data_IF_862483659805
#
_entry.id   IF_862483659805
#
_cell.length_a   1.000
_cell.length_b   1.000
_cell.length_c   1.000
_cell.angle_alpha   90.00
_cell.angle_beta   90.00
_cell.angle_gamma   90.00
#
_symmetry.space_group_name_H-M   'P 1'
#
loop_
_entity.id
_entity.type
_entity.pdbx_description
1 polymer ?
#
# COMPACT_ATOMS: atom_id res chain seq x y z
N UNK A 1 3.01 30.23 -19.12
CA UNK A 1 3.30 28.92 -18.09
C UNK A 1 3.57 27.40 -19.21
N UNK A 2 4.83 27.16 -18.80
CA UNK A 2 4.44 25.76 -19.68
C UNK A 2 4.10 24.54 -19.26
N UNK A 3 3.09 23.84 -19.18
CA UNK A 3 2.29 22.33 -18.52
C UNK A 3 3.86 21.97 -18.18
N UNK A 4 4.26 21.63 -17.30
CA UNK A 4 5.66 20.62 -17.30
C UNK A 4 4.62 18.97 -17.87
N UNK A 5 4.93 18.95 -18.88
CA UNK A 5 4.20 17.05 -18.99
C UNK A 5 4.65 16.19 -18.02
N UNK A 6 3.71 16.42 -17.00
CA UNK A 6 3.48 14.79 -15.94
C UNK A 6 4.22 13.96 -17.13
N UNK A 7 4.64 12.49 -16.16
CA UNK A 7 4.95 11.46 -16.89
C UNK A 7 4.06 10.14 -17.44
N UNK A 8 3.74 10.71 -18.38
CA UNK A 8 2.56 9.72 -19.60
C UNK A 8 1.68 8.95 -19.00
N UNK A 9 2.13 8.39 -17.78
CA UNK A 9 1.64 7.03 -17.48
C UNK A 9 1.48 6.78 -16.16
N UNK A 10 2.20 7.85 -14.91
CA UNK A 10 1.98 8.09 -13.46
C UNK A 10 0.34 8.27 -13.21
N UNK A 11 0.55 6.73 -11.91
CA UNK A 11 -0.53 6.28 -11.03
C UNK A 11 -0.17 7.40 -9.52
N UNK A 12 -1.18 8.09 -9.51
CA UNK A 12 -1.39 8.98 -8.09
C UNK A 12 -2.39 7.47 -7.20
N UNK A 13 -1.64 7.06 -6.53
CA UNK A 13 -2.34 6.61 -4.68
C UNK A 13 -3.92 6.85 -4.81
N UNK A 14 -4.39 8.09 -4.66
CA UNK A 14 -6.24 8.57 -4.94
C UNK A 14 -6.57 8.33 -6.66
N UNK A 15 -5.79 7.79 -7.46
CA UNK A 15 -6.30 7.47 -9.26
C UNK A 15 -6.21 6.29 -8.85
N UNK A 16 -5.62 5.42 -8.66
CA UNK A 16 -5.46 3.31 -8.27
C UNK A 16 -7.07 3.36 -7.15
N UNK A 17 -7.04 3.92 -6.50
CA UNK A 17 -7.78 3.88 -5.21
C UNK A 17 -9.34 4.29 -6.06
N UNK A 18 -9.85 5.21 -6.39
CA UNK A 18 -10.52 5.48 -7.40
C UNK A 18 -10.96 4.71 -8.33
N UNK A 19 -10.04 3.99 -9.30
CA UNK A 19 -10.23 3.21 -9.87
C UNK A 19 -10.56 1.89 -9.42
N UNK A 20 -9.91 1.13 -8.64
CA UNK A 20 -10.59 0.13 -7.62
C UNK A 20 -12.04 0.31 -6.97
N UNK A 21 -12.35 1.29 -6.91
CA UNK A 21 -13.75 1.57 -6.34
C UNK A 21 -14.42 1.24 -7.26
N UNK A 22 -14.67 2.17 -8.31
CA UNK A 22 -15.24 2.01 -9.51
C UNK A 22 -15.04 0.65 -10.79
N UNK A 23 -14.38 -0.10 -10.51
CA UNK A 23 -14.11 -1.36 -10.45
C UNK A 23 -15.13 -2.19 -10.34
N UNK A 24 -15.26 -2.34 -8.64
CA UNK A 24 -16.29 -2.83 -7.33
C UNK A 24 -17.65 -2.49 -7.77
N UNK A 25 -17.55 -1.19 -7.85
CA UNK A 25 -19.51 -0.88 -8.33
C UNK A 25 -19.31 -1.03 -9.61
N UNK A 26 -19.10 -1.21 -11.11
CA UNK A 26 -19.34 -1.73 -11.94
C UNK A 26 -19.62 -3.15 -12.10
N UNK A 27 -18.82 -3.99 -10.99
CA UNK A 27 -19.19 -5.49 -10.95
C UNK A 27 -20.31 -6.03 -10.02
N UNK A 28 -20.63 -5.12 -8.81
CA UNK A 28 -21.74 -4.74 -8.02
C UNK A 28 -23.04 -4.39 -8.87
N UNK A 29 -22.81 -3.52 -9.92
CA UNK A 29 -24.10 -3.31 -10.61
C UNK A 29 -24.41 -4.60 -11.72
N UNK A 30 -23.07 -5.11 -12.14
CA UNK A 30 -23.78 -6.18 -13.34
C UNK A 30 -23.78 -7.46 -12.80
N UNK A 31 -24.16 -7.52 -11.47
CA UNK A 31 -24.54 -8.82 -10.14
C UNK A 31 -23.88 -10.47 -10.65
N UNK A 32 -24.02 -11.54 -10.34
CA UNK A 32 -23.59 -12.42 -10.17
C UNK A 32 -23.32 -13.24 -11.58
N UNK A 33 -23.55 -12.77 -12.65
CA UNK A 33 -23.49 -13.09 -13.87
C UNK A 33 -21.59 -13.30 -13.99
N UNK A 34 -21.28 -14.26 -14.74
CA UNK A 34 -20.17 -14.29 -14.92
C UNK A 34 -19.26 -13.50 -15.93
N UNK A 35 -19.03 -11.95 -15.70
CA UNK A 35 -19.19 -10.38 -16.76
C UNK A 35 -17.55 -10.76 -17.09
N UNK A 36 -17.49 -11.00 -18.43
CA UNK A 36 -16.09 -10.77 -18.85
C UNK A 36 -15.76 -9.32 -19.32
N UNK A 37 -15.12 -8.93 -18.09
CA UNK A 37 -14.60 -7.51 -18.78
C UNK A 37 -14.50 -6.97 -19.78
N UNK A 38 -15.10 -6.10 -20.05
CA UNK A 38 -15.48 -5.75 -21.37
C UNK A 38 -14.94 -4.80 -21.93
N UNK A 39 -14.07 -4.46 -23.13
CA UNK A 39 -14.17 -2.87 -23.51
C UNK A 39 -14.65 -1.76 -23.16
N UNK A 40 -15.97 -1.91 -23.26
CA UNK A 40 -17.36 -0.78 -22.67
C UNK A 40 -16.84 -0.97 -21.15
N UNK A 41 -16.91 -1.46 -20.54
CA UNK A 41 -16.54 -1.68 -18.97
C UNK A 41 -15.57 -0.57 -18.32
N UNK A 42 -14.41 -0.67 -19.17
CA UNK A 42 -13.02 0.15 -19.06
C UNK A 42 -13.69 1.68 -19.36
N UNK A 43 -14.48 1.70 -20.66
CA UNK A 43 -14.92 3.14 -20.94
C UNK A 43 -15.72 3.79 -20.12
N UNK A 44 -16.69 3.02 -19.32
CA UNK A 44 -17.57 3.74 -17.96
C UNK A 44 -17.20 3.81 -17.35
N UNK A 45 -15.65 2.94 -16.40
CA UNK A 45 -14.61 3.57 -15.42
C UNK A 45 -13.73 4.45 -15.90
N UNK A 46 -13.36 4.91 -16.96
CA UNK A 46 -12.27 5.93 -17.33
C UNK A 46 -13.50 7.25 -17.23
N UNK A 47 -14.81 7.31 -17.55
CA UNK A 47 -15.69 8.42 -17.85
C UNK A 47 -15.93 8.67 -16.22
N UNK A 48 -16.78 7.35 -15.37
CA UNK A 48 -16.66 7.87 -13.57
C UNK A 48 -15.34 8.56 -13.05
N UNK A 49 -14.29 8.13 -13.82
CA UNK A 49 -13.06 8.71 -13.08
C UNK A 49 -12.94 10.20 -13.62
N UNK A 50 -12.97 10.62 -14.63
CA UNK A 50 -13.29 11.95 -15.01
C UNK A 50 -14.13 13.04 -14.14
N UNK A 51 -15.39 12.40 -13.77
CA UNK A 51 -16.49 12.84 -13.29
C UNK A 51 -15.80 13.05 -11.46
N UNK A 52 -14.50 12.44 -11.22
CA UNK A 52 -13.95 12.14 -9.91
C UNK A 52 -12.99 13.14 -9.88
N UNK A 53 -12.63 14.13 -11.14
CA UNK A 53 -11.62 14.78 -11.04
C UNK A 53 -9.90 14.27 -11.71
N UNK A 54 -10.25 12.94 -11.99
CA UNK A 54 -9.10 12.27 -12.36
C UNK A 54 -9.43 12.29 -14.20
N UNK A 55 -9.40 13.76 -14.85
CA UNK A 55 -9.50 13.47 -16.67
C UNK A 55 -8.08 12.98 -17.22
N UNK A 56 -7.37 12.53 -16.79
CA UNK A 56 -6.16 12.36 -17.34
C UNK A 56 -6.12 10.49 -17.60
N UNK A 57 -6.57 9.38 -17.07
CA UNK A 57 -6.60 8.32 -17.54
C UNK A 57 -7.76 8.13 -18.62
N UNK A 58 -7.42 7.60 -19.36
CA UNK A 58 -7.69 6.73 -20.91
C UNK A 58 -8.44 4.90 -20.76
N UNK A 59 -9.58 5.02 -21.09
CA UNK A 59 -10.31 3.73 -20.99
C UNK A 59 -8.92 2.59 -20.89
N UNK A 60 -8.05 2.30 -21.71
CA UNK A 60 -6.78 1.58 -22.28
C UNK A 60 -5.61 1.49 -21.10
N UNK A 61 -5.65 2.90 -20.21
CA UNK A 61 -5.25 3.16 -18.98
C UNK A 61 -5.20 2.32 -17.88
N UNK A 62 -6.77 2.68 -17.64
CA UNK A 62 -7.37 2.11 -16.42
C UNK A 62 -7.04 0.31 -16.36
N UNK A 63 -7.92 0.04 -17.86
CA UNK A 63 -7.51 -1.25 -18.32
C UNK A 63 -6.04 -2.04 -18.17
N UNK A 64 -5.07 -1.54 -18.73
CA UNK A 64 -3.99 -1.87 -18.20
C UNK A 64 -3.33 -2.04 -17.10
N UNK A 65 -3.41 -1.08 -16.51
CA UNK A 65 -3.36 -0.50 -15.07
C UNK A 65 -3.98 -2.01 -13.94
N UNK A 66 -4.91 -1.94 -14.03
CA UNK A 66 -5.35 -3.20 -13.79
C UNK A 66 -5.11 -4.46 -13.67
N UNK A 67 -4.78 -4.58 -15.07
CA UNK A 67 -4.64 -6.35 -15.70
C UNK A 67 -3.20 -6.06 -14.85
N UNK A 68 -2.32 -4.94 -15.09
CA UNK A 68 -0.78 -5.23 -14.14
C UNK A 68 -0.94 -5.62 -12.64
N UNK A 69 -2.10 -5.00 -11.89
CA UNK A 69 -2.02 -5.67 -10.76
C UNK A 69 -2.68 -6.73 -10.26
N UNK A 70 -3.77 -7.05 -11.31
CA UNK A 70 -4.17 -8.08 -11.27
C UNK A 70 -3.69 -9.48 -11.41
N UNK A 71 -2.51 -9.43 -12.26
CA UNK A 71 -1.52 -10.18 -12.97
C UNK A 71 -0.33 -10.61 -12.01
N UNK A 72 0.14 -9.40 -11.33
CA UNK A 72 0.95 -9.62 -10.52
C UNK A 72 0.74 -10.08 -9.21
N UNK A 73 -0.60 -9.77 -8.54
CA UNK A 73 -1.16 -10.95 -7.44
C UNK A 73 -1.67 -12.16 -8.05
N UNK A 74 -1.24 -12.46 -9.23
CA UNK A 74 -1.65 -13.61 -9.82
C UNK A 74 -0.45 -14.91 -10.02
N UNK A 75 0.44 -14.05 -9.98
CA UNK A 75 2.21 -14.71 -10.25
C UNK A 75 2.67 -14.97 -8.75
N UNK A 76 2.41 -13.81 -7.44
CA UNK A 76 2.21 -13.81 -6.28
C UNK A 76 1.75 -15.20 -5.95
N UNK A 77 0.41 -15.53 -6.12
CA UNK A 77 -0.29 -17.03 -5.72
C UNK A 77 0.80 -18.14 -6.02
N UNK A 78 1.30 -17.63 -7.55
CA UNK A 78 2.03 -18.94 -7.79
C UNK A 78 3.57 -18.96 -7.16
N UNK A 79 3.70 -18.61 -6.49
CA UNK A 79 4.80 -18.81 -5.42
C UNK A 79 5.93 -17.66 -6.60
N UNK A 80 5.58 -16.56 -7.07
CA UNK A 80 6.48 -15.21 -7.34
C UNK A 80 6.59 -14.18 -6.74
N UNK A 81 7.35 -14.33 -5.12
CA UNK A 81 7.22 -13.19 -3.96
C UNK A 81 6.84 -12.23 -4.50
N UNK A 82 8.65 -11.78 -5.64
CA UNK A 82 8.37 -10.45 -6.26
C UNK A 82 7.65 -9.59 -6.42
N UNK A 83 6.58 -10.33 -7.38
CA UNK A 83 5.71 -9.49 -8.08
C UNK A 83 4.67 -8.57 -6.99
N UNK A 84 4.96 -9.39 -5.54
CA UNK A 84 4.06 -8.72 -5.07
C UNK A 84 4.49 -7.09 -4.33
N UNK A 85 6.00 -6.64 -4.60
CA UNK A 85 6.01 -5.65 -4.81
C UNK A 85 5.93 -4.63 -5.99
N UNK A 86 5.37 -5.03 -7.23
CA UNK A 86 4.23 -3.94 -8.27
C UNK A 86 3.50 -3.34 -7.69
N UNK A 87 2.33 -4.37 -6.82
CA UNK A 87 1.01 -3.65 -6.23
C UNK A 87 1.07 -2.82 -4.92
N UNK A 88 1.22 -1.38 -4.77
CA UNK A 88 1.83 -0.85 -3.72
C UNK A 88 0.55 -1.50 -2.39
N UNK A 89 1.29 -1.58 -0.92
CA UNK A 89 0.88 -2.13 0.13
C UNK A 89 -0.54 -2.46 0.41
N UNK A 90 -1.24 -1.45 0.17
CA UNK A 90 -1.83 -0.45 1.13
C UNK A 90 -3.08 -1.00 -0.44
N UNK A 91 -3.05 -1.54 -1.56
CA UNK A 91 -4.22 -2.27 -2.58
C UNK A 91 -4.20 -3.73 -2.32
N UNK A 92 -3.01 -4.35 -1.69
CA UNK A 92 -2.60 -5.69 -1.98
C UNK A 92 -3.82 -6.73 -1.49
N UNK A 93 -4.70 -6.26 -0.36
CA UNK A 93 -5.78 -6.71 0.22
C UNK A 93 -6.89 -6.44 -0.61
N UNK A 94 -7.44 -5.52 -1.29
CA UNK A 94 -8.11 -5.21 -2.23
C UNK A 94 -8.23 -6.26 -3.38
N UNK A 95 -7.03 -6.17 -4.15
CA UNK A 95 -6.50 -7.17 -5.53
C UNK A 95 -6.57 -8.48 -4.69
N UNK A 96 -6.61 -8.92 -3.95
CA UNK A 96 -6.91 -10.31 -3.28
C UNK A 96 -8.29 -10.38 -2.72
N UNK A 97 -8.96 -9.73 -2.38
CA UNK A 97 -10.52 -9.76 -2.26
C UNK A 97 -11.65 -9.80 -3.64
N UNK A 98 -10.66 -9.21 -4.96
CA UNK A 98 -11.27 -9.11 -6.67
C UNK A 98 -10.63 -10.56 -7.16
N UNK A 99 -9.27 -11.22 -7.07
CA UNK A 99 -9.20 -12.39 -7.24
C UNK A 99 -10.04 -13.52 -7.19
N UNK A 100 -9.88 -13.60 -5.12
CA UNK A 100 -10.42 -14.85 -4.74
C UNK A 100 -11.83 -14.68 -4.25
N UNK A 101 -12.78 -13.63 -4.64
CA UNK A 101 -14.15 -13.84 -4.33
C UNK A 101 -14.82 -14.58 -5.64
N UNK A 102 -14.35 -15.13 -6.67
CA UNK A 102 -14.82 -15.91 -7.38
C UNK A 102 -14.44 -17.55 -7.16
N UNK A 103 -13.53 -17.38 -6.33
CA UNK A 103 -13.04 -18.81 -5.86
C UNK A 103 -13.73 -19.41 -4.44
N UNK A 104 -14.92 -19.73 -4.38
CA UNK A 104 -15.46 -19.79 -2.83
C UNK A 104 -14.49 -20.36 -1.92
N UNK A 105 -14.22 -19.30 -0.79
CA UNK A 105 -14.12 -19.76 0.46
C UNK A 105 -12.58 -20.82 1.01
N UNK A 106 -11.86 -20.23 1.18
CA UNK A 106 -10.93 -20.89 2.26
C UNK A 106 -10.66 -20.09 3.14
N UNK A 107 -11.55 -20.26 4.68
CA UNK A 107 -11.49 -19.39 5.89
C UNK A 107 -10.05 -19.72 6.18
N UNK A 108 -9.59 -18.32 6.49
CA UNK A 108 -8.54 -18.11 7.58
C UNK A 108 -8.65 -16.56 7.96
N UNK A 109 -8.32 -17.03 9.71
CA UNK A 109 -9.15 -15.76 10.30
C UNK A 109 -8.85 -14.71 10.25
N UNK A 110 -9.00 -13.87 10.20
CA UNK A 110 -8.97 -12.34 9.91
C UNK A 110 -9.58 -11.91 11.84
N UNK A 111 -8.54 -11.40 12.14
CA UNK A 111 -8.66 -10.93 14.06
C UNK A 111 -9.11 -9.25 13.94
N UNK A 112 -10.39 -9.38 14.41
CA UNK A 112 -11.36 -8.33 14.77
C UNK A 112 -11.06 -8.11 16.42
N UNK A 113 -11.40 -7.11 16.95
CA UNK A 113 -11.46 -6.69 18.43
C UNK A 113 -12.48 -6.99 19.02
N UNK A 114 -13.89 -7.97 19.17
CA UNK A 114 -14.34 -7.92 20.23
C UNK A 114 -14.35 -8.33 21.47
N UNK A 115 -15.27 -7.78 22.61
CA UNK A 115 -15.11 -8.27 24.32
C UNK A 115 -16.00 -9.42 24.30
N UNK A 116 -15.65 -10.50 24.64
CA UNK A 116 -16.38 -11.09 25.85
C UNK A 116 -15.95 -12.31 26.30
N UNK A 117 -15.57 -12.72 27.80
CA UNK A 117 -15.29 -13.69 28.69
C UNK A 117 -14.65 -15.57 28.56
N UNK A 118 -13.81 -14.88 29.09
CA UNK A 118 -13.25 -16.40 29.77
C UNK A 118 -13.64 -17.14 30.43
N UNK A 119 -13.34 -18.29 29.31
CA UNK A 119 -12.83 -19.67 30.31
C UNK A 119 -12.28 -20.53 29.67
N UNK A 120 -11.64 -21.84 29.97
CA UNK A 120 -9.76 -21.92 29.18
C UNK A 120 -9.79 -23.47 28.61
N UNK A 121 -8.99 -23.80 27.88
CA UNK A 121 -7.68 -24.74 27.71
C UNK A 121 -7.99 -25.79 26.82
N UNK A 122 -7.20 -25.61 25.59
CA UNK A 122 -6.09 -26.73 25.41
C UNK A 122 -4.71 -26.15 25.30
N UNK A 123 -3.72 -26.84 25.85
CA UNK A 123 -2.17 -26.52 24.85
C UNK A 123 -1.86 -27.07 23.64
N UNK A 124 -1.60 -25.92 22.86
CA UNK A 124 0.17 -25.78 22.44
C UNK A 124 0.18 -27.48 21.27
N UNK A 125 0.34 -26.85 19.65
CA UNK A 125 1.68 -26.90 19.15
C UNK A 125 2.56 -25.95 18.81
N UNK A 126 3.90 -25.63 19.16
CA UNK A 126 4.64 -24.92 18.60
C UNK A 126 4.29 -24.40 17.33
N UNK A 127 3.73 -23.59 17.02
CA UNK A 127 3.44 -23.59 15.51
C UNK A 127 4.24 -22.68 14.32
N UNK A 128 4.56 -22.71 13.14
CA UNK A 128 5.35 -22.11 13.04
C UNK A 128 4.78 -20.49 12.75
N UNK A 129 3.65 -20.49 12.71
CA UNK A 129 3.49 -18.73 12.85
C UNK A 129 3.95 -18.29 13.99
N UNK A 130 4.13 -18.71 15.05
CA UNK A 130 4.41 -18.22 16.30
C UNK A 130 6.32 -18.07 15.89
N UNK A 131 6.56 -18.96 15.53
CA UNK A 131 7.96 -18.01 14.91
C UNK A 131 7.98 -17.58 14.29
N UNK A 132 7.62 -17.34 13.50
CA UNK A 132 7.17 -16.51 12.43
C UNK A 132 6.83 -14.59 13.14
N UNK A 133 6.12 -14.98 13.66
CA UNK A 133 5.46 -13.68 14.73
C UNK A 133 6.72 -13.25 15.38
N UNK A 134 7.11 -14.49 15.78
CA UNK A 134 8.44 -13.93 16.90
C UNK A 134 9.57 -12.85 16.04
N UNK A 135 9.96 -13.76 14.93
CA UNK A 135 10.88 -13.20 14.33
C UNK A 135 10.68 -11.68 13.43
N UNK A 136 9.21 -11.66 13.05
CA UNK A 136 8.24 -10.22 12.69
C UNK A 136 8.46 -9.22 14.14
N UNK A 137 8.71 -9.75 15.25
CA UNK A 137 8.49 -8.68 16.44
C UNK A 137 10.34 -8.30 16.45
N UNK A 138 10.96 -9.12 16.36
CA UNK A 138 12.41 -9.07 16.67
C UNK A 138 12.96 -8.52 15.34
N UNK A 139 12.36 -8.49 14.20
CA UNK A 139 12.55 -7.63 13.09
C UNK A 139 12.64 -5.99 13.21
N UNK A 140 11.27 -5.68 13.88
CA UNK A 140 10.49 -4.67 14.03
C UNK A 140 10.77 -4.08 15.25
N UNK A 141 11.85 -4.72 16.70
CA UNK A 141 12.45 -4.31 17.22
C UNK A 141 13.71 -3.35 16.72
N UNK A 142 14.54 -3.80 16.24
CA UNK A 142 15.76 -3.86 15.67
C UNK A 142 15.70 -2.76 14.35
N UNK A 143 14.76 -2.30 13.56
CA UNK A 143 13.74 -1.38 13.12
C UNK A 143 13.84 -0.12 13.62
N UNK A 144 13.09 -0.19 15.19
CA UNK A 144 12.75 0.46 15.83
C UNK A 144 14.46 1.27 16.56
N UNK A 145 15.45 0.51 16.94
CA UNK A 145 16.55 0.61 17.65
C UNK A 145 17.14 1.78 16.62
N UNK A 146 17.59 1.41 15.18
CA UNK A 146 18.18 1.76 14.02
C UNK A 146 17.71 3.36 13.81
N UNK A 147 15.86 3.27 14.09
CA UNK A 147 15.37 4.40 13.73
C UNK A 147 16.10 5.33 14.64
N UNK A 148 15.90 5.15 15.76
CA UNK A 148 15.74 5.70 16.77
C UNK A 148 17.93 6.36 17.17
N UNK A 149 18.32 5.33 16.92
CA UNK A 149 19.73 5.84 16.61
C UNK A 149 20.10 6.66 15.69
N UNK A 150 19.42 6.38 14.47
CA UNK A 150 19.48 7.93 13.60
C UNK A 150 18.83 9.17 13.24
N UNK A 151 17.59 9.35 14.28
CA UNK A 151 17.23 10.58 15.07
C UNK A 151 18.06 10.95 15.70
N UNK A 152 18.57 10.15 17.20
CA UNK A 152 19.78 10.62 18.24
C UNK A 152 21.20 11.12 17.50
N UNK A 153 21.24 10.48 16.36
CA UNK A 153 22.33 10.87 15.47
C UNK A 153 22.23 12.53 14.63
N UNK A 154 21.04 12.39 14.35
CA UNK A 154 20.77 13.25 13.65
C UNK A 154 20.22 15.06 13.86
N UNK A 155 19.84 14.65 15.17
CA UNK A 155 20.01 15.51 16.47
C UNK A 155 21.20 16.26 17.12
N UNK A 156 22.30 15.16 17.15
CA UNK A 156 23.54 15.51 17.80
C UNK A 156 24.18 16.22 16.92
N UNK A 157 24.31 16.12 15.27
CA UNK A 157 24.49 16.91 14.03
C UNK A 157 23.82 18.46 14.16
N UNK A 158 23.00 18.54 14.22
CA UNK A 158 21.99 19.63 14.44
C UNK A 158 22.69 20.52 15.83
N UNK A 159 22.96 19.88 16.61
CA UNK A 159 23.32 20.53 17.59
C UNK A 159 24.87 21.10 17.43
N UNK A 160 25.97 20.35 16.79
CA UNK A 160 27.02 20.75 16.60
C UNK A 160 27.07 21.92 15.56
N UNK A 161 26.45 21.88 14.38
CA UNK A 161 26.02 23.19 13.42
C UNK A 161 25.51 24.26 14.14
N UNK A 162 24.72 24.14 15.14
CA UNK A 162 23.85 25.13 15.51
C UNK A 162 25.43 25.75 16.87
N UNK A 163 26.04 24.66 17.39
CA UNK A 163 27.16 25.96 18.29
C UNK A 163 28.40 25.87 17.38
N UNK A 164 28.61 25.49 15.81
CA UNK A 164 29.51 26.45 15.44
C UNK A 164 29.10 27.33 14.76
N UNK A 165 27.66 27.54 14.28
CA UNK A 165 26.98 29.32 14.15
C UNK A 165 27.13 30.14 15.17
N UNK A 166 26.83 29.83 16.68
CA UNK A 166 26.52 30.54 17.60
C UNK A 166 28.33 31.12 17.91
N UNK A 167 29.38 30.50 17.94
CA UNK A 167 30.58 30.23 18.07
C UNK A 167 30.57 31.71 17.02
N UNK A 168 30.61 31.14 15.48
CA UNK A 168 31.20 32.25 14.64
C UNK A 168 30.32 33.56 14.88
N UNK A 169 28.87 33.59 15.09
CA UNK A 169 28.42 35.05 15.48
C UNK A 169 29.28 35.40 16.78
N UNK A 170 29.44 34.82 18.03
CA UNK A 170 30.16 35.57 19.42
C UNK A 170 31.04 36.10 18.53
N UNK A 171 32.49 35.04 18.13
CA UNK A 171 33.38 35.32 17.02
C UNK A 171 32.91 36.92 16.15
N UNK A 172 31.95 36.95 15.78
CA UNK A 172 32.04 38.23 14.71
C UNK A 172 31.74 39.93 15.61
N UNK A 173 30.75 39.62 16.85
CA UNK A 173 30.39 40.54 17.64
C UNK A 173 31.83 40.85 18.45
N UNK A 174 32.85 39.98 19.11
CA UNK A 174 33.82 40.40 19.63
C UNK A 174 34.42 41.09 18.89
N UNK A 175 34.84 41.10 18.11
CA UNK A 175 35.83 41.71 16.72
C UNK A 175 34.93 43.00 16.34
N UNK A 176 34.21 43.41 16.82
CA UNK A 176 34.01 44.75 16.67
C UNK A 176 34.02 45.36 17.80
#
# INVERSE_FOLDING_TARGET
MKSTKLKRNFWLTAEIECMLNLIKEVKQEQGSAPCTTTHHTFTQIASKMKKHGFPNKSPTQVRRKWFQMKSAYLCYKKGNVDRLFLIPERFRNVIAQFVENGSKMVSGPQPQPSERKVKPKVEVPVSAVDTFMAQIKQNNKLLNAEFNKMEETLLNYEQRCQSMRDYNIIKYINNY
#
